data_IF_466640462798
#
_entry.id   IF_466640462798
#
_cell.length_a   1.000
_cell.length_b   1.000
_cell.length_c   1.000
_cell.angle_alpha   90.00
_cell.angle_beta   90.00
_cell.angle_gamma   90.00
#
_symmetry.space_group_name_H-M   'P 1'
#
loop_
_entity.id
_entity.type
_entity.pdbx_description
1 polymer ?
#
# COMPACT_ATOMS: atom_id res chain seq x y z
N UNK A 1 6.17 13.85 -18.86
CA UNK A 1 7.34 14.15 -17.35
C UNK A 1 7.25 12.81 -16.48
N UNK A 2 5.76 13.03 -15.50
CA UNK A 2 5.02 12.29 -14.96
C UNK A 2 5.23 11.02 -14.91
N UNK A 3 4.35 10.41 -15.91
CA UNK A 3 4.62 8.80 -16.31
C UNK A 3 6.11 8.20 -16.79
N UNK A 4 6.89 9.11 -17.32
CA UNK A 4 8.43 8.51 -17.29
C UNK A 4 9.04 8.71 -16.12
N UNK A 5 8.95 10.09 -15.52
CA UNK A 5 9.48 9.76 -14.27
C UNK A 5 8.88 8.17 -13.14
N UNK A 6 7.55 7.78 -13.15
CA UNK A 6 7.44 6.93 -12.64
C UNK A 6 7.57 5.26 -12.57
N UNK A 7 7.69 5.21 -14.62
CA UNK A 7 8.57 4.10 -15.12
C UNK A 7 10.00 3.88 -14.38
N UNK A 8 10.67 5.05 -14.63
CA UNK A 8 12.11 5.36 -14.28
C UNK A 8 12.54 5.26 -13.16
N UNK A 9 12.32 5.71 -12.21
CA UNK A 9 12.83 5.84 -10.83
C UNK A 9 11.28 5.51 -9.89
N UNK A 10 9.82 4.69 -10.25
CA UNK A 10 9.44 4.10 -9.01
C UNK A 10 8.42 5.22 -8.66
N UNK A 11 8.74 6.19 -8.89
CA UNK A 11 8.20 7.62 -8.36
C UNK A 11 8.32 9.31 -9.04
N UNK A 12 7.53 9.84 -9.10
CA UNK A 12 7.50 11.34 -9.78
C UNK A 12 8.50 12.23 -9.17
N UNK A 13 8.57 12.17 -8.00
CA UNK A 13 8.73 13.21 -7.47
C UNK A 13 10.51 12.58 -7.10
N UNK A 14 11.43 11.32 -7.40
CA UNK A 14 12.35 11.11 -7.74
C UNK A 14 12.78 11.64 -9.00
N UNK A 15 12.44 11.60 -10.25
CA UNK A 15 12.75 12.09 -11.16
C UNK A 15 12.62 14.01 -10.98
N UNK A 16 11.67 14.29 -10.28
CA UNK A 16 11.87 15.66 -10.45
C UNK A 16 13.10 16.19 -9.49
N UNK A 17 13.32 15.57 -8.02
CA UNK A 17 14.32 16.23 -7.54
C UNK A 17 16.01 15.67 -8.21
N UNK A 18 16.17 14.63 -9.03
CA UNK A 18 17.45 14.63 -9.87
C UNK A 18 17.23 15.59 -10.70
N UNK A 19 16.14 15.92 -11.13
CA UNK A 19 16.28 16.83 -12.99
C UNK A 19 16.14 17.77 -12.93
N UNK A 20 15.40 18.73 -11.40
CA UNK A 20 14.99 20.15 -11.16
C UNK A 20 14.88 20.52 -10.00
N UNK A 21 15.99 20.19 -9.39
CA UNK A 21 16.52 20.45 -8.22
C UNK A 21 15.61 21.15 -7.20
N UNK A 22 13.73 20.27 -6.96
CA UNK A 22 13.17 20.65 -6.48
C UNK A 22 13.39 21.17 -5.10
N UNK A 23 12.14 21.52 -4.45
CA UNK A 23 12.38 20.95 -2.76
C UNK A 23 10.94 20.36 -2.64
N UNK A 24 11.57 18.96 -2.34
CA UNK A 24 10.51 17.81 -2.26
C UNK A 24 9.49 17.85 -1.11
N UNK A 25 9.56 18.94 -0.43
CA UNK A 25 8.23 19.06 0.86
C UNK A 25 7.01 19.82 0.31
N UNK A 26 7.76 21.31 -0.80
CA UNK A 26 6.66 22.31 -1.26
C UNK A 26 6.27 21.29 -2.44
N UNK A 27 7.03 20.40 -3.00
CA UNK A 27 6.34 19.78 -4.50
C UNK A 27 5.20 18.72 -3.99
N UNK A 28 5.40 18.39 -2.88
CA UNK A 28 4.39 17.37 -2.22
C UNK A 28 2.90 18.19 -1.79
N UNK A 29 2.91 19.59 -1.62
CA UNK A 29 2.48 19.81 -0.61
C UNK A 29 1.23 20.34 -1.85
N UNK A 30 2.10 21.01 -2.93
CA UNK A 30 1.55 21.65 -4.54
C UNK A 30 0.69 20.16 -4.98
N UNK A 31 1.59 19.29 -4.86
CA UNK A 31 0.89 18.26 -6.49
C UNK A 31 -0.29 17.45 -5.12
N UNK A 32 -0.35 17.99 -4.19
CA UNK A 32 -1.93 16.91 -3.16
C UNK A 32 -2.99 18.01 -2.77
N UNK A 33 -3.30 19.03 -3.84
CA UNK A 33 -4.78 19.40 -3.57
C UNK A 33 -5.84 18.76 -2.34
N UNK A 34 -6.82 19.01 -1.57
CA UNK A 34 -7.21 18.29 -0.16
C UNK A 34 -8.86 18.69 -1.07
N UNK A 35 -9.02 19.96 -1.01
CA UNK A 35 -10.44 20.09 -0.76
C UNK A 35 -11.52 19.78 -1.81
N UNK A 36 -11.41 19.39 -2.93
CA UNK A 36 -11.82 18.90 -4.51
C UNK A 36 -11.57 17.47 -4.30
N UNK A 37 -10.72 16.96 -3.52
CA UNK A 37 -11.14 15.34 -3.09
C UNK A 37 -12.01 14.98 -1.98
N UNK A 38 -11.85 15.78 -1.28
CA UNK A 38 -12.18 15.29 -0.05
C UNK A 38 -13.79 15.69 0.06
N UNK A 39 -14.50 16.24 -0.79
CA UNK A 39 -15.52 17.00 -1.52
C UNK A 39 -16.58 15.40 -1.99
N UNK A 40 -15.17 14.75 -2.73
CA UNK A 40 -15.94 13.23 -3.45
C UNK A 40 -15.62 12.16 -2.78
N UNK A 41 -14.82 11.87 -1.61
CA UNK A 41 -14.77 10.89 -0.80
C UNK A 41 -15.86 11.35 0.40
N UNK A 42 -16.09 9.67 1.03
CA UNK A 42 -17.05 9.39 1.94
C UNK A 42 -16.97 8.80 3.15
N UNK A 43 -17.20 8.60 4.19
CA UNK A 43 -16.75 7.32 4.67
C UNK A 43 -17.77 5.69 4.25
N UNK A 44 -16.69 5.13 4.02
CA UNK A 44 -16.82 4.03 3.33
C UNK A 44 -17.08 2.96 4.35
N UNK A 45 -18.17 2.52 5.14
CA UNK A 45 -18.20 1.59 5.99
C UNK A 45 -18.77 -0.18 5.83
N UNK A 46 -18.16 -0.30 4.45
CA UNK A 46 -17.88 -1.77 4.35
C UNK A 46 -16.14 -1.80 4.34
N UNK A 47 -15.79 -0.78 4.21
CA UNK A 47 -14.27 -1.09 4.58
C UNK A 47 -13.87 -1.17 5.93
N UNK A 48 -14.88 -0.15 6.84
CA UNK A 48 -14.32 -0.03 8.31
C UNK A 48 -14.98 -1.48 8.55
N UNK A 49 -16.11 -1.66 8.42
CA UNK A 49 -16.53 -3.28 9.05
C UNK A 49 -15.35 -4.73 8.46
N UNK A 50 -14.01 -4.08 7.56
CA UNK A 50 -13.58 -5.22 6.97
C UNK A 50 -12.54 -5.41 7.83
N UNK A 51 -11.98 -3.98 8.11
CA UNK A 51 -10.74 -3.37 9.11
C UNK A 51 -11.40 -3.77 10.33
N UNK A 52 -12.34 -3.69 11.32
CA UNK A 52 -12.48 -3.85 12.24
C UNK A 52 -12.26 -5.26 12.37
N UNK A 53 -13.07 -6.60 11.57
CA UNK A 53 -12.89 -7.47 11.32
C UNK A 53 -11.15 -8.20 11.26
N UNK A 54 -10.94 -7.70 10.45
CA UNK A 54 -9.12 -8.20 9.87
C UNK A 54 -8.61 -8.31 11.49
N UNK A 55 -7.88 -9.30 12.19
CA UNK A 55 -6.78 -9.24 13.45
C UNK A 55 -5.82 -9.17 13.51
N UNK A 56 -4.87 -8.77 13.94
CA UNK A 56 -3.36 -8.18 13.94
C UNK A 56 -3.53 -6.58 13.54
N UNK A 57 -1.92 -6.04 13.35
CA UNK A 57 -1.77 -4.72 13.44
C UNK A 57 -1.84 -4.27 11.75
N UNK A 58 -2.51 -3.22 11.76
CA UNK A 58 -2.65 -2.80 10.60
C UNK A 58 -2.32 -1.27 10.37
N UNK A 59 -1.23 -1.40 9.65
CA UNK A 59 -0.31 -0.20 8.76
C UNK A 59 -0.61 -0.12 7.78
N UNK A 60 -0.62 1.34 7.19
CA UNK A 60 -1.18 2.11 6.07
C UNK A 60 0.32 2.32 5.61
N UNK A 61 0.66 1.73 4.47
CA UNK A 61 1.74 2.30 3.95
C UNK A 61 1.77 3.33 2.35
N UNK A 62 2.17 4.44 2.32
CA UNK A 62 1.71 5.15 1.23
C UNK A 62 2.70 6.01 0.64
N UNK A 63 3.18 6.47 -1.09
CA UNK A 63 4.00 7.22 -1.24
C UNK A 63 3.54 8.69 -1.02
N UNK A 64 2.00 8.83 -0.42
CA UNK A 64 1.50 10.19 -0.50
C UNK A 64 2.09 11.25 1.04
N UNK A 65 2.06 12.17 1.11
CA UNK A 65 2.37 13.05 1.75
C UNK A 65 1.63 12.90 3.23
N UNK A 66 1.95 13.55 4.44
CA UNK A 66 1.84 13.44 5.32
C UNK A 66 0.15 13.67 5.80
N UNK A 67 0.13 15.37 5.36
CA UNK A 67 -0.75 15.20 4.99
C UNK A 67 -2.02 15.51 4.45
N UNK A 68 -2.18 14.78 3.21
CA UNK A 68 -2.80 14.23 2.41
C UNK A 68 -3.15 13.10 2.90
N UNK A 69 -2.72 11.80 3.07
CA UNK A 69 -2.74 10.52 3.94
C UNK A 69 -3.83 10.33 5.05
N UNK A 70 -3.71 11.97 6.09
CA UNK A 70 -4.41 12.02 7.14
C UNK A 70 -5.72 12.14 7.23
N UNK A 71 -5.59 13.20 6.20
CA UNK A 71 -6.68 14.19 5.78
C UNK A 71 -7.38 12.95 4.91
N UNK A 72 -7.20 11.93 3.90
CA UNK A 72 -8.47 10.92 3.89
C UNK A 72 -8.32 10.34 4.43
N UNK A 73 -7.90 9.60 5.15
CA UNK A 73 -7.92 8.57 6.62
C UNK A 73 -8.88 9.17 7.38
N UNK A 74 -9.29 10.18 7.65
CA UNK A 74 -10.52 10.68 9.03
C UNK A 74 -11.22 11.46 8.34
N UNK A 75 -11.53 11.28 6.43
CA UNK A 75 -12.47 11.99 5.87
C UNK A 75 -13.22 10.32 5.55
N UNK A 76 -12.42 9.53 5.52
CA UNK A 76 -13.02 8.48 5.37
C UNK A 76 -13.34 7.46 6.91
N UNK A 77 -13.55 8.22 7.79
CA UNK A 77 -13.05 7.83 9.22
C UNK A 77 -12.40 5.83 9.14
N UNK A 78 -11.45 6.03 8.75
CA UNK A 78 -10.23 4.95 8.49
C UNK A 78 -9.13 5.14 9.89
N UNK A 79 -9.14 6.30 10.50
CA UNK A 79 -7.82 6.39 11.01
C UNK A 79 -7.59 6.11 12.51
N UNK A 80 -8.64 5.85 13.46
CA UNK A 80 -9.09 5.22 14.22
C UNK A 80 -8.64 3.13 13.93
N UNK A 81 -8.94 2.62 12.92
CA UNK A 81 -8.64 1.65 12.62
C UNK A 81 -7.58 1.27 12.15
N UNK A 82 -6.42 1.81 12.03
CA UNK A 82 -5.23 1.60 11.65
C UNK A 82 -3.89 2.21 12.97
N UNK A 83 -2.92 1.15 13.29
CA UNK A 83 -2.37 1.60 14.03
C UNK A 83 -0.96 2.13 13.74
N UNK A 84 -0.46 2.67 12.52
CA UNK A 84 0.08 3.39 12.00
C UNK A 84 -0.08 3.67 10.61
N UNK A 85 0.19 5.09 10.02
CA UNK A 85 0.76 5.96 8.89
C UNK A 85 2.28 6.30 8.33
N UNK A 86 2.68 5.44 7.69
CA UNK A 86 3.81 5.47 6.82
C UNK A 86 3.61 5.89 5.84
N UNK A 87 4.32 7.28 5.49
CA UNK A 87 3.95 8.45 4.59
C UNK A 87 5.53 8.26 3.67
N UNK A 88 5.49 8.77 2.96
CA UNK A 88 6.76 9.50 2.14
C UNK A 88 7.70 9.64 2.94
N UNK A 89 7.49 10.89 3.57
CA UNK A 89 8.54 11.65 4.72
C UNK A 89 9.32 10.63 5.17
N UNK A 90 8.42 9.48 5.63
CA UNK A 90 8.59 8.59 6.76
C UNK A 90 9.55 7.41 5.68
N UNK A 91 9.98 7.69 4.70
CA UNK A 91 10.69 6.85 3.53
C UNK A 91 12.28 7.39 3.08
N UNK A 92 11.93 8.48 3.72
CA UNK A 92 13.77 9.31 3.57
C UNK A 92 14.63 8.98 4.44
N UNK A 93 15.71 8.44 4.35
CA UNK A 93 16.85 8.18 5.18
C UNK A 93 18.24 8.61 4.39
N UNK A 94 18.60 8.91 4.96
CA UNK A 94 19.96 9.93 4.99
C UNK A 94 19.71 10.79 3.94
N UNK A 95 18.76 11.91 3.87
CA UNK A 95 18.45 12.44 3.22
C UNK A 95 18.06 12.10 1.41
N UNK A 96 18.04 10.84 1.26
CA UNK A 96 17.58 10.28 0.09
C UNK A 96 15.78 9.48 0.52
N UNK A 97 14.97 9.57 -0.54
CA UNK A 97 13.44 9.08 -0.57
C UNK A 97 13.55 7.98 -1.34
N UNK A 98 12.91 6.52 -0.60
CA UNK A 98 13.08 6.19 -1.11
C UNK A 98 11.75 5.18 -1.21
N UNK A 99 10.73 5.29 -1.76
CA UNK A 99 9.34 4.96 -1.79
C UNK A 99 8.57 3.64 -2.49
N UNK A 100 7.97 3.39 -2.54
CA UNK A 100 7.84 1.99 -2.92
C UNK A 100 7.98 2.14 -4.44
N UNK A 101 8.41 0.89 -4.96
CA UNK A 101 8.38 -0.47 -4.53
C UNK A 101 9.98 -1.05 -4.51
N UNK A 102 10.46 0.35 -3.21
CA UNK A 102 12.24 0.17 -2.77
C UNK A 102 11.93 -1.07 -1.67
N UNK A 103 12.51 -2.52 -2.17
CA UNK A 103 12.61 -3.60 -1.16
C UNK A 103 13.64 -3.00 -0.06
N UNK A 104 14.85 -2.20 -0.18
CA UNK A 104 15.34 -1.88 1.11
C UNK A 104 14.51 -0.88 2.26
N UNK A 105 13.74 -0.06 1.41
CA UNK A 105 12.75 0.55 2.67
C UNK A 105 11.86 -0.53 3.44
N UNK A 106 11.23 -1.27 2.47
CA UNK A 106 10.19 -2.58 3.36
C UNK A 106 11.11 -3.11 3.88
N UNK A 107 12.04 -3.36 4.13
CA UNK A 107 12.64 -4.48 5.18
C UNK A 107 13.32 -3.56 6.35
N UNK A 108 13.98 -2.02 6.36
CA UNK A 108 13.74 -1.27 7.24
C UNK A 108 12.16 -1.00 7.93
N UNK A 109 11.26 -0.82 7.05
CA UNK A 109 9.84 -0.74 7.79
C UNK A 109 9.49 -2.13 8.33
N UNK A 110 9.29 -3.00 7.91
CA UNK A 110 9.74 -4.05 8.98
C UNK A 110 11.01 -4.04 10.23
N UNK A 111 12.03 -3.86 10.29
CA UNK A 111 12.44 -3.33 11.15
C UNK A 111 12.30 -2.77 11.96
N UNK A 112 12.07 -1.68 11.87
CA UNK A 112 11.37 -0.83 12.61
C UNK A 112 10.05 -0.24 13.67
N UNK A 113 9.42 -1.64 12.90
CA UNK A 113 7.69 -2.16 13.51
C UNK A 113 8.47 -3.58 14.20
N UNK A 114 9.72 -4.21 14.18
CA UNK A 114 9.67 -5.18 15.37
C UNK A 114 9.18 -6.53 14.39
N UNK A 115 9.09 -6.46 13.15
CA UNK A 115 8.28 -7.51 12.74
C UNK A 115 9.38 -8.88 11.66
N UNK A 116 9.35 -9.75 11.09
CA UNK A 116 9.79 -10.09 10.31
C UNK A 116 8.74 -10.31 9.12
N UNK A 117 9.60 -10.13 8.10
CA UNK A 117 8.73 -9.88 6.64
C UNK A 117 7.66 -11.06 6.66
N UNK A 118 8.12 -12.27 7.05
CA UNK A 118 7.29 -13.68 6.69
C UNK A 118 6.10 -13.24 7.47
N UNK A 119 6.22 -12.39 8.58
CA UNK A 119 4.36 -12.35 9.17
C UNK A 119 4.15 -11.23 8.46
N UNK A 120 4.51 -10.58 8.21
CA UNK A 120 3.88 -9.19 6.81
C UNK A 120 2.94 -9.64 5.43
N UNK A 121 2.26 -9.33 5.38
CA UNK A 121 0.81 -9.28 4.05
C UNK A 121 0.64 -7.48 3.92
N UNK A 122 1.63 -7.66 2.62
CA UNK A 122 1.35 -6.43 1.57
C UNK A 122 -0.39 -6.91 0.66
N UNK A 123 -1.09 -5.49 0.57
CA UNK A 123 -2.47 -5.47 0.16
C UNK A 123 -2.03 -4.02 -0.77
N UNK A 124 -2.39 -4.46 -2.28
CA UNK A 124 -1.59 -3.76 -2.77
C UNK A 124 -2.38 -3.31 -3.93
N UNK A 125 -2.38 -2.45 -4.62
CA UNK A 125 -2.70 -2.31 -6.11
C UNK A 125 -1.88 -2.50 -7.52
N UNK A 126 -1.11 -2.37 -6.80
CA UNK A 126 0.67 -2.34 -7.79
C UNK A 126 1.31 -3.45 -7.90
N UNK A 127 1.47 -3.69 -8.53
CA UNK A 127 2.01 -5.05 -9.14
C UNK A 127 3.56 -5.00 -8.68
N UNK A 128 4.40 -4.08 -9.13
CA UNK A 128 5.56 -3.50 -9.07
C UNK A 128 5.77 -3.44 -7.51
N UNK A 129 4.98 -2.61 -6.71
CA UNK A 129 4.92 -2.86 -5.29
C UNK A 129 4.65 -4.46 -4.39
N UNK A 130 4.09 -4.96 -5.37
CA UNK A 130 4.09 -6.51 -4.56
C UNK A 130 5.43 -7.24 -4.82
N UNK A 131 5.60 -6.77 -6.23
CA UNK A 131 7.26 -7.80 -6.45
C UNK A 131 8.05 -7.28 -5.38
N UNK A 132 8.40 -6.24 -5.12
CA UNK A 132 9.31 -5.88 -4.12
C UNK A 132 8.82 -6.55 -2.44
N UNK A 133 7.75 -6.95 -2.51
CA UNK A 133 7.06 -7.23 -0.99
C UNK A 133 7.40 -9.06 -1.17
N UNK A 134 6.96 -9.18 -2.59
CA UNK A 134 7.76 -10.99 -2.86
C UNK A 134 9.11 -11.65 -2.15
N UNK A 135 9.91 -10.05 -3.27
CA UNK A 135 11.22 -10.50 -2.84
C UNK A 135 12.12 -10.35 -1.49
N UNK A 136 11.06 -10.19 -0.44
CA UNK A 136 11.29 -10.24 1.19
C UNK A 136 10.39 -11.23 2.03
N UNK A 137 9.79 -11.98 0.83
CA UNK A 137 9.32 -13.29 1.52
C UNK A 137 7.78 -13.30 2.41
N UNK A 138 7.28 -11.73 1.75
CA UNK A 138 6.15 -11.30 2.45
C UNK A 138 4.95 -11.74 1.67
N UNK A 139 3.76 -11.97 2.17
CA UNK A 139 2.70 -12.18 1.55
C UNK A 139 2.12 -11.09 0.82
N UNK A 140 1.40 -11.54 -0.12
CA UNK A 140 1.06 -10.17 -0.97
C UNK A 140 -0.21 -10.69 -1.76
N UNK A 141 -1.19 -9.65 -1.39
CA UNK A 141 -2.97 -9.61 -2.33
C UNK A 141 -3.10 -8.52 -3.04
N UNK A 142 -3.57 -8.82 -4.10
CA UNK A 142 -3.86 -7.83 -5.36
C UNK A 142 -4.83 -7.33 -5.02
N UNK A 143 -5.44 -5.95 -5.11
CA UNK A 143 -6.81 -5.47 -5.18
C UNK A 143 -7.17 -5.23 -6.68
N UNK A 144 -7.88 -5.85 -7.34
CA UNK A 144 -8.51 -5.32 -8.97
C UNK A 144 -9.47 -4.01 -8.72
N UNK A 145 -10.31 -3.67 -8.38
CA UNK A 145 -11.39 -2.68 -7.96
C UNK A 145 -11.18 -1.46 -8.27
N UNK A 146 -10.04 -0.75 -8.61
CA UNK A 146 -9.91 0.80 -9.44
C UNK A 146 -8.73 0.98 -10.22
N UNK A 147 -7.86 -0.23 -10.64
CA UNK A 147 -7.04 -0.04 -11.47
C UNK A 147 -7.07 -1.10 -12.59
N UNK A 148 -7.94 -1.82 -12.69
CA UNK A 148 -8.07 -3.28 -13.84
C UNK A 148 -9.36 -3.34 -14.62
N UNK A 149 -9.99 -2.42 -14.32
CA UNK A 149 -11.30 -2.70 -15.05
C UNK A 149 -11.01 -1.91 -16.81
N UNK A 150 -11.32 -3.30 -17.48
CA UNK A 150 -11.11 -2.89 -18.81
C UNK A 150 -9.84 -3.27 -19.38
N UNK A 151 -8.77 -3.91 -18.58
CA UNK A 151 -7.47 -4.38 -18.75
C UNK A 151 -7.48 -5.98 -19.05
N UNK A 152 -6.82 -6.52 -20.11
CA UNK A 152 -7.37 -8.08 -20.53
C UNK A 152 -6.45 -9.00 -19.47
N UNK A 153 -7.44 -10.05 -19.38
CA UNK A 153 -6.94 -11.10 -18.37
C UNK A 153 -5.83 -11.39 -19.22
N UNK A 154 -5.16 -11.52 -20.14
CA UNK A 154 -4.12 -11.96 -20.08
C UNK A 154 -2.71 -11.36 -18.88
N UNK A 155 -2.89 -9.96 -19.33
CA UNK A 155 -2.44 -9.18 -18.22
C UNK A 155 -1.86 -9.56 -16.85
N UNK A 156 -2.75 -10.50 -16.59
CA UNK A 156 -2.85 -11.46 -14.98
C UNK A 156 -1.95 -12.53 -15.45
N UNK A 157 -1.71 -13.44 -16.31
CA UNK A 157 -1.07 -13.93 -16.33
C UNK A 157 0.42 -14.16 -16.09
N UNK A 158 0.66 -13.32 -16.63
CA UNK A 158 2.58 -13.04 -16.18
C UNK A 158 3.12 -12.57 -14.35
N UNK A 159 1.60 -12.67 -14.07
CA UNK A 159 1.56 -12.08 -12.15
C UNK A 159 1.63 -13.40 -11.21
N UNK A 160 0.90 -14.32 -11.45
CA UNK A 160 1.01 -15.73 -10.58
C UNK A 160 2.05 -15.99 -9.68
N UNK A 161 3.25 -15.53 -10.02
CA UNK A 161 4.12 -16.14 -9.15
C UNK A 161 4.74 -14.94 -8.31
N UNK A 162 4.04 -14.10 -8.45
CA UNK A 162 4.03 -12.44 -7.42
C UNK A 162 2.89 -12.28 -6.41
N UNK A 163 1.71 -13.26 -6.73
CA UNK A 163 0.16 -13.12 -5.60
C UNK A 163 0.47 -14.21 -5.28
N UNK A 164 0.29 -13.71 -3.58
CA UNK A 164 -0.91 -14.61 -3.00
C UNK A 164 -2.40 -15.26 -2.88
N UNK A 165 -2.81 -13.80 -3.48
CA UNK A 165 -3.88 -14.06 -3.86
C UNK A 165 -4.54 -13.06 -4.63
N UNK A 166 -5.80 -13.00 -5.38
CA UNK A 166 -6.60 -11.58 -6.06
C UNK A 166 -7.99 -11.49 -5.07
N UNK A 167 -8.04 -10.47 -4.60
CA UNK A 167 -9.20 -9.96 -4.07
C UNK A 167 -10.20 -8.84 -4.92
N UNK A 168 -11.44 -8.59 -5.20
CA UNK A 168 -12.11 -7.75 -6.03
C UNK A 168 -12.52 -6.80 -5.19
N UNK A 169 -12.82 -6.82 -3.52
CA UNK A 169 -13.28 -5.65 -3.12
C UNK A 169 -12.42 -6.15 -1.08
N UNK A 170 -13.22 -5.03 -0.77
CA UNK A 170 -12.83 -5.35 1.11
C UNK A 170 -13.31 -6.44 1.73
N UNK A 171 -14.51 -6.73 1.31
CA UNK A 171 -15.46 -7.84 1.63
C UNK A 171 -14.80 -9.13 1.21
N UNK A 172 -13.90 -9.48 0.18
CA UNK A 172 -13.35 -10.78 0.04
C UNK A 172 -12.08 -10.52 0.73
N UNK A 173 -11.28 -9.31 0.90
CA UNK A 173 -10.28 -10.06 1.73
C UNK A 173 -10.57 -10.43 3.23
N UNK A 174 -11.51 -9.63 3.35
CA UNK A 174 -12.18 -10.05 4.92
C UNK A 174 -12.45 -12.08 5.03
N UNK A 175 -13.20 -12.16 4.23
CA UNK A 175 -13.54 -13.46 3.90
C UNK A 175 -12.14 -14.35 3.47
N UNK A 176 -11.39 -13.93 2.83
CA UNK A 176 -9.82 -14.83 2.53
C UNK A 176 -8.63 -14.85 4.42
N UNK A 177 -8.93 -13.47 4.78
CA UNK A 177 -8.35 -13.52 5.69
C UNK A 177 -9.01 -14.72 7.24
N UNK A 178 -10.10 -14.50 7.46
CA UNK A 178 -10.58 -15.19 8.36
C UNK A 178 -10.40 -16.58 8.20
N UNK A 179 -10.59 -17.36 7.19
CA UNK A 179 -10.64 -18.67 6.54
C UNK A 179 -9.51 -19.03 7.49
N UNK A 180 -8.40 -18.20 7.09
CA UNK A 180 -6.97 -18.75 7.40
C UNK A 180 -6.70 -18.42 9.00
N UNK A 181 -7.50 -17.75 9.90
CA UNK A 181 -7.36 -17.78 11.54
C UNK A 181 -8.01 -18.76 12.15
N UNK A 182 -8.84 -19.57 11.82
CA UNK A 182 -8.73 -21.05 11.68
C UNK A 182 -7.93 -21.95 12.04
N UNK A 183 -7.65 -22.35 13.26
CA UNK A 183 -6.94 -23.23 13.75
C UNK A 183 -7.14 -24.84 12.88
N UNK A 184 -5.69 -24.86 12.18
CA UNK A 184 -6.18 -26.31 11.31
C UNK A 184 -6.09 -27.06 12.39
N UNK A 185 -8.02 -27.85 12.42
CA UNK A 185 -8.15 -28.93 12.98
C UNK A 185 -7.22 -30.31 13.11
N UNK A 186 -6.10 -30.42 14.17
CA UNK A 186 -5.54 -31.70 14.13
C UNK A 186 -6.36 -32.64 13.73
N UNK A 187 -5.81 -33.46 12.96
CA UNK A 187 -5.91 -34.83 12.58
C UNK A 187 -5.68 -35.60 13.55
N UNK A 188 -6.38 -36.12 14.66
CA UNK A 188 -5.93 -37.47 15.41
C UNK A 188 -5.28 -38.69 14.39
N UNK A 189 -4.82 -38.93 14.79
CA UNK A 189 -4.22 -40.52 14.60
C UNK A 189 -3.01 -40.47 15.43
#
# INVERSE_FOLDING_TARGET
>A
LRVAYWKRYGATLLGMIEHHAINPHAFLQDTHPLPDLLAKLGPHKALQESLRRLKGSKVILTNAPRHYAHAVLRHAALDALVEQVICIEDMCFAGRFRPKPSVAMLKMICARLGVSSRQCLLVEDSVENLRAARRLGMQTILVLEHGWRGRPRSAHAGHARVLTHQVHSARQLTRLLSVRSSPAVKAER
#
